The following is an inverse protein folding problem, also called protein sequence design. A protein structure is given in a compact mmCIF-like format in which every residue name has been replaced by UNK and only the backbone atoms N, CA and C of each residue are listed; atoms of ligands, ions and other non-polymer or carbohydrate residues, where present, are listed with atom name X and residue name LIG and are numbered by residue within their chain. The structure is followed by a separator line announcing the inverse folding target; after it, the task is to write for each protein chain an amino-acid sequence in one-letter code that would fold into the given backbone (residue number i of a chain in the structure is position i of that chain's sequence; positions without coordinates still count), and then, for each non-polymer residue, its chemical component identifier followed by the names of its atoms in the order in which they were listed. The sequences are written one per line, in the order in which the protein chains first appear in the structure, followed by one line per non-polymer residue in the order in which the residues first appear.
data_IF_606003153859
#
_entry.id   IF_606003153859
#
_cell.length_a   1.000
_cell.length_b   1.000
_cell.length_c   1.000
_cell.angle_alpha   90.00
_cell.angle_beta   90.00
_cell.angle_gamma   90.00
#
_symmetry.space_group_name_H-M   'P 1'
#
loop_
_entity.id
_entity.type
_entity.pdbx_description
1 polymer ?
#
# COMPACT_ATOMS: atom_id res chain seq x y z
N UNK A 1 -56.34 -22.71 -44.92
CA UNK A 1 -56.21 -22.07 -43.93
C UNK A 1 -54.20 -21.84 -43.69
N UNK A 2 -53.76 -21.03 -44.11
CA UNK A 2 -52.45 -21.62 -43.82
C UNK A 2 -51.82 -20.46 -42.49
N UNK A 3 -51.90 -21.64 -41.51
CA UNK A 3 -50.60 -21.56 -40.32
C UNK A 3 -49.38 -21.32 -41.19
N UNK A 4 -48.76 -19.65 -40.27
CA UNK A 4 -47.48 -19.31 -40.18
C UNK A 4 -46.58 -19.86 -39.03
N UNK A 5 -46.10 -20.56 -38.80
CA UNK A 5 -44.86 -20.42 -37.43
C UNK A 5 -44.35 -19.42 -37.32
N UNK A 6 -43.94 -19.04 -35.91
CA UNK A 6 -43.31 -17.45 -35.80
C UNK A 6 -42.09 -18.67 -35.37
N UNK A 7 -41.00 -17.74 -35.98
CA UNK A 7 -39.67 -17.77 -35.95
C UNK A 7 -38.99 -17.14 -34.98
N UNK A 8 -38.82 -17.60 -33.63
CA UNK A 8 -38.34 -17.25 -32.36
C UNK A 8 -36.90 -17.04 -32.46
N UNK A 9 -36.14 -15.75 -32.57
CA UNK A 9 -34.83 -15.50 -32.38
C UNK A 9 -34.42 -15.33 -31.36
N UNK A 10 -33.25 -16.33 -30.72
CA UNK A 10 -33.24 -16.10 -29.24
C UNK A 10 -31.61 -15.21 -29.62
N UNK A 11 -31.50 -14.56 -28.57
CA UNK A 11 -30.67 -13.65 -28.19
C UNK A 11 -29.73 -14.26 -27.26
N UNK A 12 -28.96 -14.40 -27.97
CA UNK A 12 -27.51 -15.21 -26.97
C UNK A 12 -26.69 -13.94 -26.22
N UNK A 13 -26.94 -13.85 -24.68
CA UNK A 13 -26.34 -12.68 -24.35
C UNK A 13 -24.99 -13.00 -23.93
N UNK A 14 -23.84 -12.75 -24.05
CA UNK A 14 -22.38 -12.77 -24.07
C UNK A 14 -22.51 -11.83 -22.45
N UNK A 15 -22.26 -13.16 -21.32
CA UNK A 15 -22.13 -12.19 -20.32
C UNK A 15 -20.62 -11.75 -20.27
N UNK A 16 -19.91 -11.05 -19.68
CA UNK A 16 -18.47 -11.01 -20.19
C UNK A 16 -18.16 -11.76 -18.50
N UNK A 17 -17.00 -12.52 -18.86
CA UNK A 17 -16.08 -13.39 -17.89
C UNK A 17 -15.79 -12.26 -17.05
N UNK A 18 -15.48 -11.57 -16.34
CA UNK A 18 -14.86 -10.86 -15.50
C UNK A 18 -13.99 -11.35 -15.05
N UNK A 19 -12.88 -11.51 -14.99
CA UNK A 19 -11.31 -12.23 -14.22
C UNK A 19 -11.39 -11.33 -13.77
N UNK A 20 -11.22 -11.73 -12.86
CA UNK A 20 -10.98 -10.59 -11.04
C UNK A 20 -9.32 -11.45 -11.16
N UNK A 21 -8.10 -10.51 -11.10
CA UNK A 21 -6.67 -11.06 -11.03
C UNK A 21 -6.43 -11.72 -9.95
N UNK A 22 -5.63 -13.09 -9.23
CA UNK A 22 -5.72 -13.63 -8.49
C UNK A 22 -4.46 -13.25 -7.69
N UNK A 23 -4.89 -12.87 -6.43
CA UNK A 23 -4.47 -12.45 -5.36
C UNK A 23 -2.98 -12.94 -4.97
N UNK A 24 -1.98 -12.56 -5.17
CA UNK A 24 -1.03 -13.48 -4.68
C UNK A 24 -0.54 -13.50 -3.21
N UNK A 25 -0.60 -11.99 -2.16
CA UNK A 25 -0.24 -11.98 -1.20
C UNK A 25 -0.96 -10.96 -1.21
N UNK A 26 -2.13 -10.84 0.15
CA UNK A 26 -2.87 -10.13 0.80
C UNK A 26 -2.31 -9.26 2.02
N UNK A 27 -2.34 -7.73 1.94
CA UNK A 27 -1.86 -6.93 2.89
C UNK A 27 -2.78 -5.98 3.16
N UNK A 28 -4.17 -6.42 3.39
CA UNK A 28 -5.15 -5.21 3.64
C UNK A 28 -5.45 -5.62 4.80
N UNK A 29 -4.60 -5.96 6.07
CA UNK A 29 -4.89 -5.98 7.24
C UNK A 29 -6.05 -7.07 8.00
N UNK A 30 -6.39 -7.37 7.19
CA UNK A 30 -7.82 -8.25 7.63
C UNK A 30 -8.27 -9.10 8.50
N UNK A 31 -6.73 -9.71 8.77
CA UNK A 31 -6.44 -10.54 10.02
C UNK A 31 -5.95 -10.31 10.96
N UNK A 32 -5.64 -9.06 11.17
CA UNK A 32 -4.96 -8.23 12.43
C UNK A 32 -6.23 -7.51 12.83
N UNK A 33 -6.35 -7.68 14.40
CA UNK A 33 -6.96 -7.31 15.38
C UNK A 33 -6.82 -6.08 15.76
N UNK A 34 -5.44 -6.00 15.79
CA UNK A 34 -4.43 -4.64 16.04
C UNK A 34 -3.05 -4.51 15.57
N UNK A 35 -2.31 -3.44 15.35
CA UNK A 35 -0.76 -3.51 15.37
C UNK A 35 0.26 -4.36 15.76
N UNK A 36 -0.75 -4.06 17.00
CA UNK A 36 0.46 -5.18 17.73
C UNK A 36 1.01 -6.76 16.98
N UNK A 37 0.10 -7.23 16.57
CA UNK A 37 -0.08 -8.65 15.83
C UNK A 37 0.85 -8.75 15.05
N UNK A 38 1.39 -7.40 14.49
CA UNK A 38 2.76 -7.27 13.51
C UNK A 38 3.87 -7.27 14.65
N UNK A 39 3.67 -7.82 15.36
CA UNK A 39 4.85 -7.98 16.61
C UNK A 39 5.35 -9.49 17.14
N UNK A 40 4.31 -10.33 16.12
CA UNK A 40 4.47 -12.00 16.34
C UNK A 40 5.66 -12.16 14.95
N UNK A 41 6.00 -11.49 14.15
CA UNK A 41 6.64 -11.46 12.95
C UNK A 41 8.75 -11.32 13.79
N UNK A 42 8.99 -12.05 13.28
CA UNK A 42 10.48 -12.09 13.76
C UNK A 42 11.56 -12.86 12.87
N UNK A 43 12.76 -12.93 13.06
CA UNK A 43 13.72 -13.23 11.81
C UNK A 43 14.03 -14.89 11.96
N UNK A 44 13.61 -15.19 13.31
CA UNK A 44 12.91 -16.78 13.84
C UNK A 44 12.14 -17.35 14.04
N UNK A 45 10.83 -16.49 13.67
CA UNK A 45 9.11 -16.86 13.32
C UNK A 45 8.89 -15.92 12.61
N UNK A 46 8.90 -16.38 10.92
CA UNK A 46 8.51 -15.41 9.71
C UNK A 46 6.90 -15.31 9.81
N UNK A 47 6.24 -15.22 10.41
CA UNK A 47 4.66 -15.59 10.48
C UNK A 47 4.13 -14.23 10.20
N UNK A 48 2.84 -14.40 9.49
CA UNK A 48 1.78 -13.33 9.69
C UNK A 48 2.34 -12.94 7.87
N UNK A 49 1.32 -11.76 7.16
CA UNK A 49 1.73 -11.17 6.34
C UNK A 49 2.31 -10.15 5.56
N UNK A 50 3.30 -9.70 7.03
CA UNK A 50 4.40 -8.30 6.79
C UNK A 50 5.51 -9.10 7.88
N UNK A 51 6.66 -8.50 7.73
CA UNK A 51 7.62 -8.42 8.41
C UNK A 51 7.67 -6.84 8.87
N UNK A 52 8.16 -6.84 10.03
CA UNK A 52 7.69 -5.60 10.81
C UNK A 52 9.40 -5.03 11.29
N UNK A 53 10.36 -4.87 11.39
CA UNK A 53 11.66 -4.43 11.89
C UNK A 53 12.35 -3.21 11.18
N UNK A 54 11.52 -2.36 10.15
CA UNK A 54 12.39 -1.24 9.70
C UNK A 54 11.35 0.38 10.72
N UNK A 55 11.86 0.31 12.08
CA UNK A 55 11.11 0.93 12.50
C UNK A 55 12.00 1.82 13.66
N UNK A 56 11.91 3.01 14.46
CA UNK A 56 12.24 3.23 15.75
C UNK A 56 12.08 2.35 17.24
N UNK A 57 12.35 3.02 18.30
CA UNK A 57 12.44 2.49 19.32
C UNK A 57 11.75 1.93 20.01
N UNK A 58 10.68 2.86 19.53
CA UNK A 58 9.40 3.21 20.75
C UNK A 58 8.23 1.83 20.34
N UNK A 59 7.20 1.99 20.85
CA UNK A 59 6.43 0.79 20.63
C UNK A 59 5.60 0.78 19.56
N UNK A 60 5.22 -0.45 19.04
CA UNK A 60 4.42 -0.06 17.51
C UNK A 60 3.74 0.80 17.26
N UNK A 61 2.41 1.03 18.52
CA UNK A 61 1.35 2.12 18.44
C UNK A 61 1.82 2.99 18.31
N UNK A 62 3.01 3.54 18.31
CA UNK A 62 3.62 4.88 18.35
C UNK A 62 3.57 5.16 16.53
N UNK A 63 3.90 3.72 16.16
CA UNK A 63 4.32 4.07 14.90
C UNK A 63 3.33 3.66 13.87
N UNK A 64 2.41 2.27 14.16
CA UNK A 64 1.47 1.98 13.38
C UNK A 64 -0.21 1.58 14.21
N UNK A 65 -0.82 2.43 13.53
CA UNK A 65 -2.37 1.62 14.38
C UNK A 65 -3.52 1.66 13.20
N UNK A 66 -4.29 0.63 13.54
CA UNK A 66 -5.34 0.14 12.58
C UNK A 66 -6.57 0.73 13.09
N UNK A 67 -7.52 0.66 12.22
CA UNK A 67 -8.90 1.36 12.37
C UNK A 67 -9.73 1.64 11.20
N UNK A 68 -10.88 1.03 11.41
CA UNK A 68 -11.93 1.20 10.03
C UNK A 68 -12.12 2.73 9.66
N UNK A 69 -11.50 3.87 9.80
CA UNK A 69 -11.40 5.07 9.94
C UNK A 69 -10.64 5.43 8.93
N UNK A 70 -9.36 4.24 9.12
CA UNK A 70 -8.09 5.05 8.11
C UNK A 70 -8.45 4.25 6.72
N UNK A 71 -8.89 3.33 6.44
CA UNK A 71 -8.74 3.02 5.16
C UNK A 71 -10.01 3.85 4.14
N UNK A 72 -9.50 3.38 2.89
CA UNK A 72 -10.86 4.52 2.03
C UNK A 72 -12.53 3.60 2.07
N UNK A 73 -13.47 4.61 2.01
CA UNK A 73 -14.51 3.87 2.87
C UNK A 73 -15.09 3.67 1.51
N UNK A 74 -14.16 3.52 -0.16
CA UNK A 74 -14.96 2.98 -1.02
C UNK A 74 -14.34 1.47 -1.02
N UNK A 75 -13.11 0.98 -0.16
CA UNK A 75 -12.63 -0.14 -0.18
C UNK A 75 -13.66 -1.11 0.54
N UNK A 76 -14.59 -1.70 -0.38
CA UNK A 76 -15.22 -2.93 0.50
C UNK A 76 -14.54 -3.88 0.84
N UNK A 77 -13.13 -4.40 0.10
CA UNK A 77 -12.38 -5.40 0.66
C UNK A 77 -11.56 -5.23 1.85
N UNK A 78 -11.25 -4.16 2.30
CA UNK A 78 -10.37 -4.11 3.42
C UNK A 78 -11.08 -3.62 4.77
N UNK A 79 -11.06 -4.28 5.94
CA UNK A 79 -11.67 -3.89 7.35
C UNK A 79 -11.35 -2.78 8.06
N UNK A 80 -10.38 -2.80 7.68
CA UNK A 80 -9.39 -1.68 8.26
C UNK A 80 -8.28 -0.91 7.79
N UNK A 81 -7.86 0.07 7.73
CA UNK A 81 -6.20 0.97 6.76
C UNK A 81 -5.56 1.11 7.95
N UNK A 82 -4.51 1.16 7.78
CA UNK A 82 -2.91 1.44 9.04
C UNK A 82 -2.64 3.21 8.25
N UNK A 83 -2.82 3.60 9.60
CA UNK A 83 -2.03 4.70 10.07
C UNK A 83 -0.36 4.61 9.96
N UNK A 84 0.47 5.35 9.31
CA UNK A 84 1.84 5.09 9.38
C UNK A 84 2.12 6.31 9.90
N UNK A 85 2.92 6.64 10.93
CA UNK A 85 3.57 7.83 11.95
C UNK A 85 4.75 7.81 11.79
N UNK A 86 5.36 8.95 11.21
CA UNK A 86 6.74 8.98 11.18
C UNK A 86 6.51 10.07 12.97
N UNK A 87 7.56 9.48 13.86
CA UNK A 87 7.82 10.45 15.38
C UNK A 87 9.09 10.95 15.57
N UNK A 88 9.79 11.13 16.71
CA UNK A 88 10.94 11.68 16.30
C UNK A 88 12.23 10.60 17.03
N UNK A 89 11.10 9.55 17.29
CA UNK A 89 11.76 8.08 17.38
C UNK A 89 11.72 7.51 16.45
N UNK A 90 11.42 7.54 15.40
CA UNK A 90 10.86 6.75 13.76
C UNK A 90 12.26 6.60 13.11
N UNK A 91 13.85 6.72 13.95
CA UNK A 91 15.00 5.96 13.29
C UNK A 91 15.17 4.85 13.56
N UNK A 92 15.48 4.06 12.31
CA UNK A 92 16.02 2.51 12.03
C UNK A 92 17.20 2.21 12.47
N UNK A 93 17.86 1.70 12.81
CA UNK A 93 19.48 1.25 13.07
C UNK A 93 20.39 2.50 13.02
N UNK A 94 20.09 3.68 14.21
CA UNK A 94 21.21 4.62 13.98
C UNK A 94 21.29 5.38 12.17
N UNK A 95 20.33 5.21 11.52
CA UNK A 95 19.96 5.98 10.48
C UNK A 95 19.82 7.33 10.61
N UNK A 96 19.77 8.47 9.80
CA UNK A 96 19.62 9.84 9.76
C UNK A 96 17.79 10.48 9.18
N UNK A 97 17.67 9.34 8.85
CA UNK A 97 16.06 9.16 7.28
C UNK A 97 15.08 8.73 8.82
N UNK A 98 14.14 9.29 8.72
CA UNK A 98 12.58 8.81 9.34
C UNK A 98 11.86 7.60 9.00
N UNK A 99 11.73 6.38 9.54
CA UNK A 99 11.29 5.28 9.26
C UNK A 99 10.20 4.38 9.76
N UNK A 100 9.75 4.15 8.75
CA UNK A 100 8.44 3.57 9.37
C UNK A 100 7.82 2.57 8.09
N UNK A 101 7.99 1.22 8.51
CA UNK A 101 7.70 0.50 7.20
C UNK A 101 7.79 -0.91 7.04
N UNK A 102 6.75 -1.74 6.56
CA UNK A 102 6.12 -2.66 6.42
C UNK A 102 6.39 -3.54 4.92
N UNK A 103 7.27 -4.87 5.30
CA UNK A 103 7.27 -5.61 3.78
C UNK A 103 6.56 -6.56 3.82
N UNK A 104 6.49 -7.26 2.87
CA UNK A 104 5.55 -8.53 2.45
C UNK A 104 6.25 -9.49 2.83
N UNK A 105 5.64 -10.22 3.89
CA UNK A 105 6.21 -11.81 4.26
C UNK A 105 5.59 -12.81 3.46
N UNK A 106 6.08 -13.16 2.05
CA UNK A 106 5.19 -14.23 1.34
C UNK A 106 6.12 -15.56 0.83
N UNK A 107 5.27 -16.27 0.69
CA UNK A 107 6.44 -17.44 -0.37
C UNK A 107 6.45 -17.52 -2.23
N UNK A 108 5.26 -16.15 -2.15
CA UNK A 108 4.58 -16.10 -3.87
C UNK A 108 5.79 -15.62 -4.59
N UNK A 109 5.29 -15.89 -6.33
CA UNK A 109 6.39 -15.17 -6.96
C UNK A 109 5.66 -13.52 -7.25
N UNK A 110 5.91 -12.72 -6.28
CA UNK A 110 5.05 -11.54 -6.39
C UNK A 110 5.75 -11.05 -7.29
N UNK A 111 7.47 -11.31 -7.40
CA UNK A 111 8.45 -10.27 -8.20
C UNK A 111 8.45 -10.85 -9.63
N UNK A 112 7.61 -11.86 -10.14
CA UNK A 112 7.86 -12.41 -11.39
C UNK A 112 6.89 -12.63 -12.62
N UNK A 113 6.83 -12.06 -13.93
CA UNK A 113 6.02 -11.88 -14.63
C UNK A 113 5.19 -10.66 -14.58
N UNK A 114 4.19 -10.79 -15.07
CA UNK A 114 3.24 -9.99 -15.05
C UNK A 114 2.21 -9.39 -13.68
N UNK A 115 2.83 -8.66 -12.70
CA UNK A 115 2.21 -8.22 -11.62
C UNK A 115 1.71 -7.14 -11.26
N UNK A 116 0.58 -6.94 -10.07
CA UNK A 116 -0.30 -5.58 -9.55
C UNK A 116 0.02 -5.27 -8.36
N UNK A 117 0.64 -3.93 -8.02
CA UNK A 117 1.25 -3.66 -6.78
C UNK A 117 -0.31 -2.94 -6.21
N UNK A 118 -0.79 -3.26 -5.63
CA UNK A 118 -1.90 -2.46 -4.92
C UNK A 118 -2.11 -2.02 -3.76
N UNK A 119 -2.00 -0.77 -3.58
CA UNK A 119 -2.18 0.02 -2.60
C UNK A 119 -3.48 1.44 -2.64
N UNK A 120 -3.46 1.55 -1.24
CA UNK A 120 -4.39 3.46 -1.40
C UNK A 120 -3.63 4.04 -0.11
N UNK A 121 -3.21 5.44 -0.44
CA UNK A 121 -3.05 6.39 0.18
C UNK A 121 -3.79 7.60 0.42
N UNK A 122 -4.08 8.08 1.89
CA UNK A 122 -4.41 9.32 2.25
C UNK A 122 -3.67 10.22 3.22
N UNK A 123 -3.31 11.66 3.36
CA UNK A 123 -3.15 12.12 4.21
C UNK A 123 -4.07 13.12 4.84
N UNK A 124 -4.38 13.53 6.15
CA UNK A 124 -4.82 14.67 7.05
C UNK A 124 -4.30 15.62 6.87
N UNK A 125 -5.34 16.75 7.26
CA UNK A 125 -4.16 18.16 7.75
C UNK A 125 -3.92 18.25 8.73
N UNK A 126 -4.10 17.18 9.92
CA UNK A 126 -3.49 17.14 11.42
C UNK A 126 -2.41 15.90 11.02
N UNK A 127 -0.71 16.53 11.44
CA UNK A 127 0.29 15.77 11.19
C UNK A 127 0.61 15.42 10.09
N UNK A 128 0.29 16.53 8.99
CA UNK A 128 0.74 16.10 7.75
C UNK A 128 2.10 16.20 7.46
N UNK A 129 2.04 15.52 6.33
CA UNK A 129 3.23 14.88 5.83
C UNK A 129 4.23 16.26 5.21
N UNK A 130 5.85 16.75 5.82
CA UNK A 130 6.08 17.71 5.87
C UNK A 130 6.62 17.89 4.34
N UNK A 131 6.07 19.26 3.64
CA UNK A 131 6.33 19.89 1.87
C UNK A 131 7.42 20.30 2.03
N UNK A 132 8.40 20.40 3.09
CA UNK A 132 9.85 20.84 3.09
C UNK A 132 11.21 19.66 2.91
N UNK A 133 10.15 18.93 2.79
CA UNK A 133 11.77 17.52 3.01
C UNK A 133 10.69 16.32 1.96
N UNK A 134 11.59 15.84 1.32
CA UNK A 134 11.63 14.76 0.46
C UNK A 134 11.12 13.12 1.55
N UNK A 135 10.14 12.83 0.94
CA UNK A 135 9.24 11.70 1.14
C UNK A 135 9.41 10.67 0.26
N UNK A 136 10.08 9.14 0.45
CA UNK A 136 9.96 8.19 -0.21
C UNK A 136 8.75 6.97 0.14
N UNK A 137 7.92 6.84 -0.54
CA UNK A 137 6.76 5.57 -0.15
C UNK A 137 6.21 4.84 -1.04
N UNK A 138 6.14 3.45 -0.76
CA UNK A 138 5.51 2.61 -1.25
C UNK A 138 6.74 2.23 -2.45
N UNK A 139 8.07 2.44 -2.01
CA UNK A 139 9.29 2.10 -2.81
C UNK A 139 9.30 1.00 -3.03
N UNK A 140 10.10 0.00 -3.95
CA UNK A 140 10.44 -0.70 -3.98
C UNK A 140 12.90 -0.63 -3.62
N UNK A 141 13.30 -1.48 -2.77
CA UNK A 141 14.61 -1.05 -2.47
C UNK A 141 15.61 -0.68 -3.74
N UNK A 142 15.14 -0.55 -4.80
CA UNK A 142 16.35 -0.23 -5.77
C UNK A 142 15.53 0.54 -6.16
N UNK A 143 14.40 1.57 -5.87
CA UNK A 143 13.95 2.56 -6.30
C UNK A 143 13.52 2.84 -7.91
N UNK A 144 13.55 1.55 -8.90
CA UNK A 144 13.10 1.33 -9.81
C UNK A 144 11.96 1.81 -10.15
N UNK A 145 10.83 2.04 -9.32
CA UNK A 145 9.47 2.70 -8.94
C UNK A 145 9.17 3.23 -7.88
N UNK A 146 8.64 3.90 -7.45
CA UNK A 146 7.77 4.49 -6.01
C UNK A 146 6.86 5.80 -6.26
N UNK A 147 6.46 6.15 -5.11
CA UNK A 147 6.01 7.44 -5.25
C UNK A 147 6.88 8.44 -3.92
N UNK A 148 7.00 9.63 -4.86
CA UNK A 148 7.95 10.79 -3.87
C UNK A 148 6.34 11.69 -3.69
N UNK A 149 6.77 12.60 -2.53
CA UNK A 149 6.49 13.32 -2.05
C UNK A 149 7.40 14.81 -1.14
N UNK A 150 6.78 16.27 -1.18
CA UNK A 150 7.68 17.17 -0.50
C UNK A 150 8.71 17.43 -1.17
N UNK A 151 9.05 18.63 -0.85
CA UNK A 151 10.63 19.05 -1.65
C UNK A 151 11.68 18.15 -1.91
N UNK A 152 11.78 17.76 -3.09
CA UNK A 152 12.80 16.86 -3.29
C UNK A 152 14.36 17.00 -3.38
N UNK A 153 14.88 16.40 -2.53
CA UNK A 153 16.69 16.78 -2.29
C UNK A 153 17.36 17.35 -3.87
N UNK A 154 17.74 18.51 -3.54
CA UNK A 154 18.17 19.29 -4.71
C UNK A 154 17.60 19.29 -6.11
N UNK A 155 16.50 19.70 -5.55
CA UNK A 155 15.01 20.53 -6.65
C UNK A 155 15.20 21.90 -6.31
N UNK A 156 15.27 22.26 -6.96
CA UNK A 156 15.13 23.98 -6.76
C UNK A 156 13.93 24.21 -6.37
N UNK A 157 13.59 25.54 -5.13
CA UNK A 157 12.83 25.44 -4.55
C UNK A 157 13.01 25.53 -2.75
N UNK A 158 12.08 25.31 -1.96
CA UNK A 158 11.83 25.40 -0.54
C UNK A 158 10.70 24.53 -0.27
N UNK A 159 9.60 24.41 -1.07
CA UNK A 159 8.44 23.61 -0.41
C UNK A 159 7.96 22.56 -2.03
N UNK A 160 7.42 21.65 -1.38
CA UNK A 160 6.78 20.92 -3.07
C UNK A 160 5.35 20.33 -2.20
N UNK A 161 4.25 20.47 -2.61
CA UNK A 161 2.79 19.78 -2.34
C UNK A 161 2.20 18.60 -3.08
N UNK A 162 3.29 18.55 -4.71
CA UNK A 162 3.07 17.16 -4.75
C UNK A 162 2.90 16.35 -4.33
N UNK A 163 2.22 14.90 -4.84
CA UNK A 163 2.05 13.58 -4.90
C UNK A 163 2.75 12.81 -6.05
N UNK A 164 3.97 12.71 -6.30
CA UNK A 164 4.38 11.98 -7.70
C UNK A 164 4.50 10.87 -7.71
N UNK A 165 4.33 10.33 -9.28
CA UNK A 165 5.46 8.81 -8.99
C UNK A 165 6.00 8.99 -10.15
N UNK A 166 7.24 7.81 -9.39
CA UNK A 166 8.30 8.28 -10.13
C UNK A 166 9.20 6.67 -10.92
N UNK A 167 9.53 6.59 -11.92
CA UNK A 167 9.86 5.70 -12.33
C UNK A 167 11.50 5.84 -12.68
N UNK A 168 12.59 4.97 -12.38
CA UNK A 168 14.02 5.51 -12.26
C UNK A 168 14.54 6.63 -11.41
N UNK A 169 14.16 6.93 -10.60
CA UNK A 169 13.94 8.41 -10.16
C UNK A 169 13.51 9.72 -10.89
N UNK A 170 13.05 9.52 -11.67
CA UNK A 170 12.06 10.56 -12.96
C UNK A 170 10.49 10.59 -12.62
N UNK A 171 10.33 11.65 -12.43
CA UNK A 171 8.46 11.86 -12.02
C UNK A 171 7.96 11.67 -13.25
N UNK A 172 6.57 10.45 -13.53
CA UNK A 172 5.89 10.77 -14.80
C UNK A 172 4.68 11.33 -14.93
#
# INVERSE_FOLDING_TARGET
MHLSLPTIYAYATLTPLIHAGTILWDGRFNNLTTSSDLTTWSWSNEVGPYQYYIHGSSSITSYINLSPTYKNPADSGSTQGAKFTLDATAYWNGQTMRRTELIPQTSAAINSGLVWYHFSIMRSDVNAPSVYREHQICFFESHFTELKAGWISGESGTEDAALRWDVGGTSQ
#
